data_IF_522580234639
#
_entry.id   IF_522580234639
#
_cell.length_a   1.000
_cell.length_b   1.000
_cell.length_c   1.000
_cell.angle_alpha   90.00
_cell.angle_beta   90.00
_cell.angle_gamma   90.00
#
_symmetry.space_group_name_H-M   'P 1'
#
loop_
_entity.id
_entity.type
_entity.pdbx_description
1 polymer ?
#
# COMPACT_ATOMS: atom_id res chain seq x y z
N UNK A 1 -3.34 -14.02 -2.90
CA UNK A 1 -3.77 -14.73 -2.30
C UNK A 1 -3.72 -15.96 -2.14
N UNK A 2 -3.63 -16.87 -1.03
CA UNK A 2 -3.58 -18.66 -0.95
C UNK A 2 -4.95 -19.80 -1.62
N UNK A 3 -6.24 -18.48 -1.87
CA UNK A 3 -7.27 -18.80 -2.20
C UNK A 3 -7.36 -18.27 -3.47
N UNK A 4 -8.46 -19.03 -4.32
CA UNK A 4 -9.22 -18.12 -5.42
C UNK A 4 -9.65 -17.30 -4.75
N UNK A 5 -10.01 -16.06 -5.99
CA UNK A 5 -10.96 -14.93 -5.48
C UNK A 5 -12.82 -15.58 -6.28
N UNK A 6 -13.28 -14.80 -5.33
CA UNK A 6 -14.95 -15.18 -5.79
C UNK A 6 -15.11 -14.97 -6.92
N UNK A 7 -16.06 -15.73 -7.56
CA UNK A 7 -16.68 -14.67 -9.57
C UNK A 7 -16.52 -13.39 -9.36
N UNK A 8 -16.34 -13.14 -10.75
CA UNK A 8 -17.02 -11.48 -10.84
C UNK A 8 -17.66 -11.61 -12.21
N UNK A 9 -19.17 -11.44 -12.27
CA UNK A 9 -19.81 -10.75 -11.07
C UNK A 9 -20.12 -11.87 -9.92
N UNK A 10 -19.68 -11.46 -8.13
CA UNK A 10 -19.82 -12.31 -6.81
C UNK A 10 -21.31 -12.99 -6.96
N UNK A 11 -21.75 -14.50 -7.12
CA UNK A 11 -22.88 -15.01 -6.90
C UNK A 11 -23.20 -15.74 -5.52
N UNK A 12 -23.78 -14.49 -4.51
CA UNK A 12 -24.37 -14.32 -3.31
C UNK A 12 -25.51 -15.77 -3.01
N UNK A 13 -25.69 -16.37 -2.46
CA UNK A 13 -26.69 -17.78 -2.07
C UNK A 13 -27.86 -17.63 -1.61
N UNK A 14 -27.79 -16.51 -0.93
CA UNK A 14 -29.26 -15.74 -0.51
C UNK A 14 -29.13 -14.41 -0.35
N UNK A 15 -30.39 -13.89 0.08
CA UNK A 15 -30.86 -12.16 -0.23
C UNK A 15 -29.86 -11.25 1.26
N UNK A 16 -29.33 -12.18 2.11
CA UNK A 16 -28.37 -11.23 2.94
C UNK A 16 -27.28 -10.69 2.64
N UNK A 17 -26.23 -11.96 1.82
CA UNK A 17 -25.25 -12.02 1.15
C UNK A 17 -25.20 -10.81 -0.17
N UNK A 18 -26.27 -11.06 -0.90
CA UNK A 18 -26.74 -9.97 -1.84
C UNK A 18 -26.79 -8.65 -1.36
N UNK A 19 -27.38 -8.64 -0.58
CA UNK A 19 -27.25 -7.59 0.13
C UNK A 19 -25.85 -6.61 0.63
N UNK A 20 -25.30 -7.53 0.91
CA UNK A 20 -23.66 -7.16 1.28
C UNK A 20 -23.24 -7.01 -0.20
N UNK A 21 -23.32 -7.98 -0.95
CA UNK A 21 -22.42 -7.64 -2.12
C UNK A 21 -22.63 -6.34 -2.79
N UNK A 22 -24.07 -6.12 -2.72
CA UNK A 22 -24.49 -4.73 -3.26
C UNK A 22 -24.03 -3.67 -2.62
N UNK A 23 -23.70 -3.33 -1.53
CA UNK A 23 -23.37 -2.64 -0.56
C UNK A 23 -22.19 -2.33 -0.69
N UNK A 24 -20.98 -3.29 -1.09
CA UNK A 24 -19.52 -2.98 -1.70
C UNK A 24 -19.41 -2.47 -2.86
N UNK A 25 -20.48 -3.13 -4.08
CA UNK A 25 -20.31 -2.48 -5.19
C UNK A 25 -20.93 -1.26 -5.62
N UNK A 26 -21.62 -0.88 -4.37
CA UNK A 26 -21.89 0.86 -4.23
C UNK A 26 -20.96 1.66 -4.04
N UNK A 27 -20.20 1.08 -2.97
CA UNK A 27 -19.19 1.85 -2.32
C UNK A 27 -17.74 2.14 -3.38
N UNK A 28 -18.24 0.78 -4.34
CA UNK A 28 -16.75 1.07 -5.21
C UNK A 28 -17.16 1.83 -6.32
N UNK A 29 -18.31 1.96 -6.85
CA UNK A 29 -18.95 2.83 -7.74
C UNK A 29 -18.36 3.81 -8.05
N UNK A 30 -17.94 4.01 -9.49
CA UNK A 30 -18.04 3.47 -11.08
C UNK A 30 -16.79 2.37 -10.97
N UNK A 31 -16.27 2.57 -10.06
CA UNK A 31 -15.25 1.58 -10.50
C UNK A 31 -15.25 0.34 -10.09
N UNK A 32 -14.81 -1.01 -10.41
CA UNK A 32 -15.05 -2.41 -10.70
C UNK A 32 -14.77 -2.74 -9.28
N UNK A 33 -14.98 -4.12 -8.17
CA UNK A 33 -14.44 -5.09 -7.05
C UNK A 33 -13.04 -5.35 -7.45
N UNK A 34 -12.41 -4.50 -5.82
CA UNK A 34 -11.20 -4.97 -6.15
C UNK A 34 -10.67 -6.44 -5.55
N UNK A 35 -9.76 -6.73 -6.12
CA UNK A 35 -8.62 -8.08 -5.61
C UNK A 35 -9.40 -8.35 -3.92
N UNK A 36 -8.62 -7.55 -3.16
CA UNK A 36 -9.38 -7.63 -1.52
C UNK A 36 -10.95 -7.82 -1.77
N UNK A 37 -11.52 -7.09 -2.07
CA UNK A 37 -12.96 -6.94 -2.10
C UNK A 37 -13.61 -8.46 -2.05
N UNK A 38 -12.98 -8.89 -3.45
CA UNK A 38 -13.23 -10.74 -4.16
C UNK A 38 -12.90 -11.63 -3.20
N UNK A 39 -11.78 -11.30 -2.28
CA UNK A 39 -11.36 -12.08 -1.63
C UNK A 39 -11.68 -12.35 -0.23
N UNK A 40 -12.39 -11.38 0.03
CA UNK A 40 -13.61 -11.47 1.59
C UNK A 40 -14.70 -11.99 1.22
N UNK A 41 -15.24 -11.86 -0.16
CA UNK A 41 -16.92 -12.04 -0.26
C UNK A 41 -16.84 -13.82 -0.41
N UNK A 42 -15.46 -14.51 -0.63
CA UNK A 42 -15.85 -15.97 0.58
C UNK A 42 -16.57 -16.18 1.58
N UNK A 43 -16.62 -14.98 2.70
CA UNK A 43 -17.21 -14.99 4.03
C UNK A 43 -18.01 -13.41 3.74
N UNK A 44 -19.58 -13.66 3.05
CA UNK A 44 -20.00 -11.74 3.17
C UNK A 44 -19.90 -10.93 4.29
N UNK A 45 -20.30 -11.74 5.69
CA UNK A 45 -20.38 -11.33 6.89
C UNK A 45 -19.12 -10.40 7.31
N UNK A 46 -18.39 -11.21 7.30
CA UNK A 46 -16.60 -10.67 7.28
C UNK A 46 -16.34 -9.67 6.19
N UNK A 47 -16.44 -9.68 4.75
CA UNK A 47 -16.60 -8.22 4.09
C UNK A 47 -17.29 -7.39 4.14
N UNK A 48 -18.12 -7.37 4.91
CA UNK A 48 -19.24 -6.28 5.66
C UNK A 48 -18.67 -5.79 6.61
N UNK A 49 -18.44 -6.26 7.79
CA UNK A 49 -17.99 -5.46 9.09
C UNK A 49 -16.52 -4.84 8.47
N UNK A 50 -15.40 -6.07 7.83
CA UNK A 50 -14.21 -5.49 7.29
C UNK A 50 -14.49 -3.74 6.77
N UNK A 51 -15.49 -3.98 5.57
CA UNK A 51 -15.36 -2.73 5.06
C UNK A 51 -15.99 -1.55 5.35
N UNK A 52 -16.71 -1.69 7.02
CA UNK A 52 -17.39 -0.92 7.99
C UNK A 52 -16.46 -0.19 8.67
N UNK A 53 -15.44 -1.03 9.13
CA UNK A 53 -14.86 -0.98 9.75
C UNK A 53 -13.62 0.00 9.60
N UNK A 54 -12.82 -0.68 8.30
CA UNK A 54 -11.49 0.20 7.48
C UNK A 54 -12.40 1.68 6.82
N UNK A 55 -13.42 1.65 6.54
CA UNK A 55 -14.44 2.94 6.31
C UNK A 55 -14.47 3.76 7.39
N UNK A 56 -14.48 3.30 8.83
CA UNK A 56 -14.54 4.40 9.79
C UNK A 56 -12.94 4.94 10.14
N UNK A 57 -12.15 3.94 9.68
CA UNK A 57 -10.70 4.41 10.12
C UNK A 57 -10.15 5.48 8.94
N UNK A 58 -10.38 5.44 7.62
CA UNK A 58 -9.80 6.19 6.54
C UNK A 58 -10.46 7.45 6.62
N UNK A 59 -12.31 7.67 6.99
CA UNK A 59 -12.93 8.79 6.70
C UNK A 59 -13.83 9.41 8.25
N UNK A 60 -13.58 8.64 9.19
CA UNK A 60 -13.85 9.54 10.51
C UNK A 60 -12.94 8.91 11.65
N UNK A 61 -11.95 9.17 11.70
CA UNK A 61 -10.59 9.23 12.84
C UNK A 61 -10.34 10.67 12.51
N UNK A 62 -9.64 11.00 13.58
CA UNK A 62 -9.02 12.51 13.80
C UNK A 62 -7.82 12.20 13.51
N UNK A 63 -6.57 10.83 12.85
CA UNK A 63 -5.32 10.69 12.54
C UNK A 63 -5.45 12.00 11.23
N UNK A 64 -4.39 12.15 11.09
CA UNK A 64 -3.62 13.16 10.58
C UNK A 64 -3.45 12.20 8.68
N UNK A 65 -4.16 12.67 7.60
CA UNK A 65 -3.48 11.47 6.61
C UNK A 65 -2.39 10.86 6.24
N UNK A 66 -1.47 11.71 6.37
CA UNK A 66 0.14 11.31 5.92
C UNK A 66 0.72 10.19 7.95
N UNK A 67 -0.21 10.67 8.83
CA UNK A 67 0.64 9.81 9.80
C UNK A 67 -0.53 8.04 9.36
N UNK A 68 -1.89 8.42 8.85
CA UNK A 68 -2.41 7.14 8.81
C UNK A 68 -1.68 5.94 7.73
N UNK A 69 -1.18 6.79 6.70
CA UNK A 69 -0.97 5.86 4.94
C UNK A 69 0.44 5.61 5.89
N UNK A 70 1.51 6.31 6.54
CA UNK A 70 2.44 5.99 7.34
C UNK A 70 1.97 4.72 7.46
N UNK A 71 1.52 4.72 8.98
CA UNK A 71 1.13 3.43 9.51
C UNK A 71 1.10 2.30 8.44
N UNK A 72 -0.19 2.58 7.86
CA UNK A 72 -0.34 1.00 6.84
C UNK A 72 0.94 0.99 5.90
N UNK A 73 1.86 1.47 5.48
CA UNK A 73 3.43 1.29 4.45
C UNK A 73 3.77 0.92 5.74
N UNK A 74 4.49 0.55 6.78
CA UNK A 74 5.23 0.30 7.71
C UNK A 74 4.81 -0.91 7.87
N UNK A 75 3.18 -1.45 8.06
CA UNK A 75 2.63 -2.66 8.46
C UNK A 75 2.95 -3.80 6.89
N UNK A 76 2.96 -2.79 5.93
CA UNK A 76 3.00 -3.46 4.52
C UNK A 76 4.37 -4.17 4.16
N UNK A 77 5.58 -3.20 4.98
CA UNK A 77 7.05 -3.26 4.95
C UNK A 77 7.13 -4.56 5.75
N UNK A 78 6.77 -4.45 6.81
CA UNK A 78 6.60 -5.82 7.97
C UNK A 78 6.02 -7.20 7.41
N UNK A 79 4.84 -7.39 6.90
CA UNK A 79 4.53 -8.22 6.29
C UNK A 79 4.97 -8.70 5.07
N UNK A 80 5.49 -7.83 4.37
CA UNK A 80 5.65 -8.19 2.80
C UNK A 80 4.73 -8.17 2.10
N UNK A 81 3.64 -7.20 2.41
CA UNK A 81 2.56 -7.04 1.68
C UNK A 81 2.46 -5.84 0.48
N UNK A 82 3.22 -6.05 -0.51
CA UNK A 82 3.89 -5.00 -1.76
C UNK A 82 2.39 -4.31 -2.09
N UNK A 83 1.76 -5.40 -1.99
CA UNK A 83 0.36 -5.15 -2.43
C UNK A 83 -0.37 -3.55 -1.77
N UNK A 84 -0.27 -3.77 -0.58
CA UNK A 84 -0.86 -2.55 0.42
C UNK A 84 0.16 -1.08 -0.25
N UNK A 85 1.52 -1.83 -0.44
CA UNK A 85 2.81 -0.65 -0.41
C UNK A 85 2.57 0.01 -1.60
N UNK A 86 1.98 -0.31 -2.31
CA UNK A 86 1.95 0.34 -4.15
C UNK A 86 0.17 1.35 -3.64
N UNK A 87 -0.72 0.62 -2.88
CA UNK A 87 -1.50 1.60 -2.82
C UNK A 87 -1.66 2.71 -1.73
N UNK A 88 -1.09 2.34 -1.25
CA UNK A 88 -0.55 3.30 0.25
C UNK A 88 0.71 4.20 -0.05
N UNK A 89 1.68 4.08 -0.32
CA UNK A 89 3.05 4.66 -0.58
C UNK A 89 2.43 6.11 -0.93
N UNK A 90 1.79 6.69 -2.10
CA UNK A 90 1.64 7.22 -3.13
C UNK A 90 0.62 8.18 -2.22
N UNK A 91 -0.06 7.81 -1.67
CA UNK A 91 -0.86 8.75 -0.76
C UNK A 91 -0.44 9.10 0.57
N UNK A 92 0.52 8.43 1.48
CA UNK A 92 1.60 9.21 2.23
C UNK A 92 2.09 10.20 1.73
N UNK A 93 3.14 9.53 0.10
CA UNK A 93 3.78 10.96 -0.49
C UNK A 93 2.50 12.17 -0.60
N UNK A 94 1.57 11.58 -1.34
CA UNK A 94 0.52 13.13 -1.22
C UNK A 94 0.22 13.73 -0.24
N UNK A 95 -0.10 13.27 0.95
CA UNK A 95 -0.57 13.43 2.06
C UNK A 95 1.21 14.36 2.85
N UNK A 96 2.25 14.57 2.25
CA UNK A 96 2.91 15.43 2.68
C UNK A 96 4.52 14.09 3.40
N UNK A 97 4.12 13.38 3.57
CA UNK A 97 5.24 12.28 3.98
C UNK A 97 6.47 12.35 2.85
N UNK A 98 7.75 12.79 4.11
CA UNK A 98 8.59 13.06 2.82
C UNK A 98 9.31 11.88 2.04
N UNK A 99 9.87 11.90 0.69
CA UNK A 99 10.85 10.86 0.21
C UNK A 99 11.85 10.36 0.86
N UNK A 100 12.28 11.11 2.02
CA UNK A 100 13.59 10.87 2.40
C UNK A 100 13.07 9.91 3.79
N UNK A 101 11.73 9.44 4.39
CA UNK A 101 11.42 8.70 4.76
C UNK A 101 10.56 7.39 4.36
N UNK A 102 9.97 7.66 3.08
CA UNK A 102 9.26 6.69 2.15
C UNK A 102 10.02 5.77 1.24
N UNK A 103 11.36 6.75 0.43
CA UNK A 103 11.98 6.15 -0.62
C UNK A 103 12.89 4.91 -0.46
N UNK A 104 13.85 4.94 -1.58
CA UNK A 104 14.26 3.42 -1.15
C UNK A 104 15.66 4.20 0.14
N UNK A 105 15.71 2.92 0.55
CA UNK A 105 16.79 3.01 1.71
C UNK A 105 15.87 4.41 3.14
N UNK A 106 14.77 4.89 2.74
CA UNK A 106 13.80 5.54 3.98
C UNK A 106 13.77 4.11 5.00
N UNK A 107 13.21 4.92 6.17
CA UNK A 107 13.11 4.66 7.47
C UNK A 107 12.07 3.64 7.47
N UNK A 108 11.39 3.76 6.83
CA UNK A 108 9.43 3.33 6.68
C UNK A 108 9.74 2.04 5.96
N UNK A 109 11.21 1.78 5.01
CA UNK A 109 11.25 0.33 4.37
C UNK A 109 12.32 -0.58 4.82
N UNK A 110 13.06 -0.22 6.19
CA UNK A 110 13.59 -0.98 6.74
C UNK A 110 13.22 -2.27 7.31
N UNK A 111 13.91 -2.99 6.99
CA UNK A 111 14.09 -4.78 6.69
C UNK A 111 13.40 -4.98 8.43
N UNK A 112 14.76 -4.53 9.20
CA UNK A 112 14.87 -4.79 10.43
C UNK A 112 14.08 -4.12 11.24
N UNK A 113 13.75 -4.29 12.80
CA UNK A 113 13.25 -3.91 13.70
C UNK A 113 13.33 -1.77 13.83
N UNK A 114 12.33 -1.05 14.29
CA UNK A 114 12.40 0.04 14.32
C UNK A 114 13.14 0.45 15.60
N UNK A 115 14.18 1.27 15.99
CA UNK A 115 14.94 1.68 17.23
C UNK A 115 15.15 0.19 17.96
N UNK A 116 15.95 -0.08 19.09
CA UNK A 116 16.45 -0.75 19.65
C UNK A 116 17.97 -1.27 19.87
N UNK A 117 18.41 -0.66 19.13
CA UNK A 117 20.02 0.57 19.22
C UNK A 117 20.22 0.89 20.44
N UNK A 118 21.40 1.36 20.48
CA UNK A 118 21.87 2.07 22.04
C UNK A 118 21.48 3.15 21.70
N UNK A 119 20.72 3.72 22.53
CA UNK A 119 19.68 4.88 22.73
C UNK A 119 20.02 6.27 22.20
N UNK A 120 21.16 6.54 22.19
CA UNK A 120 21.90 7.83 21.82
C UNK A 120 21.42 7.99 20.03
N UNK A 121 21.65 7.04 19.50
CA UNK A 121 21.62 7.10 17.85
C UNK A 121 20.32 7.11 17.38
N UNK A 122 19.42 6.71 18.34
CA UNK A 122 18.07 6.12 17.77
C UNK A 122 16.86 7.73 17.93
N UNK A 123 17.34 8.38 19.09
CA UNK A 123 16.61 9.80 19.28
C UNK A 123 16.36 10.64 17.86
N UNK A 124 17.41 10.52 16.65
CA UNK A 124 17.30 11.74 16.15
C UNK A 124 17.17 11.78 14.55
N UNK A 125 17.19 10.22 14.28
CA UNK A 125 16.65 9.60 12.68
C UNK A 125 15.67 10.08 12.38
N UNK A 126 14.82 10.06 13.20
CA UNK A 126 13.54 10.39 12.26
C UNK A 126 13.52 11.78 12.06
N UNK A 127 14.30 13.02 12.68
CA UNK A 127 14.66 14.57 12.36
C UNK A 127 15.69 14.70 10.94
N UNK A 128 15.86 13.74 10.57
CA UNK A 128 17.16 13.66 9.14
C UNK A 128 16.15 13.38 8.14
N UNK A 129 15.27 12.31 8.85
CA UNK A 129 14.04 11.91 7.36
C UNK A 129 12.87 12.79 7.38
N UNK A 130 13.01 14.15 8.22
CA UNK A 130 11.90 14.89 8.39
C UNK A 130 10.23 14.37 8.60
N UNK A 131 10.63 13.27 9.25
CA UNK A 131 9.31 13.14 10.37
C UNK A 131 8.80 13.89 11.31
N UNK A 132 8.11 13.92 12.21
CA UNK A 132 7.32 14.26 13.69
C UNK A 132 7.73 13.34 14.45
N UNK A 133 7.70 13.91 15.89
CA UNK A 133 8.48 12.94 16.79
C UNK A 133 6.68 11.97 16.97
N UNK A 134 5.54 12.34 16.95
CA UNK A 134 4.09 11.77 16.66
C UNK A 134 4.52 10.83 15.59
N UNK A 135 4.87 11.27 14.62
CA UNK A 135 5.24 10.11 13.25
C UNK A 135 6.05 9.21 13.27
N UNK A 136 7.18 9.36 14.55
CA UNK A 136 7.75 8.52 15.17
C UNK A 136 7.87 7.54 16.12
N UNK A 137 6.94 7.93 17.04
CA UNK A 137 6.53 7.21 17.96
C UNK A 137 5.24 6.13 17.44
N UNK A 138 4.60 6.35 16.97
CA UNK A 138 3.06 5.75 15.97
C UNK A 138 4.18 4.49 14.79
N UNK A 139 4.88 5.58 14.39
CA UNK A 139 5.92 4.28 13.55
C UNK A 139 6.09 2.87 13.97
N UNK A 140 7.22 3.32 15.21
CA UNK A 140 7.67 2.17 16.53
C UNK A 140 6.59 1.36 17.05
N UNK A 141 5.56 2.33 17.30
CA UNK A 141 4.32 1.24 17.82
C UNK A 141 3.99 -0.09 16.42
N UNK A 142 3.72 0.64 15.50
CA UNK A 142 3.26 -0.31 14.20
C UNK A 142 4.24 -1.17 13.95
N UNK A 143 5.55 -0.80 14.04
CA UNK A 143 6.69 -1.71 13.88
C UNK A 143 6.33 -2.76 15.08
N UNK A 144 6.48 -2.25 16.62
CA UNK A 144 6.48 -3.32 17.65
C UNK A 144 5.17 -4.49 17.40
N UNK A 145 4.09 -3.64 17.12
CA UNK A 145 2.56 -4.23 17.03
C UNK A 145 2.58 -5.62 16.31
N UNK A 146 3.08 -5.12 14.79
CA UNK A 146 3.23 -6.01 13.63
C UNK A 146 4.65 -7.11 13.93
N UNK A 147 5.47 -6.93 14.32
CA UNK A 147 6.42 -7.63 14.18
C UNK A 147 6.22 -8.63 15.66
N UNK A 148 5.92 -7.94 16.75
CA UNK A 148 6.01 -8.71 18.37
C UNK A 148 5.19 -9.38 18.89
N UNK A 149 3.59 -8.34 18.20
CA UNK A 149 2.13 -8.40 18.77
C UNK A 149 2.43 -7.68 20.07
N UNK A 150 3.42 -7.53 20.55
CA UNK A 150 3.67 -6.60 21.84
C UNK A 150 4.43 -5.33 21.78
N UNK A 151 3.96 -4.33 22.68
CA UNK A 151 4.68 -3.19 22.55
C UNK A 151 5.55 -2.65 24.07
N UNK A 152 6.66 -2.53 23.41
CA UNK A 152 7.30 -2.49 24.88
C UNK A 152 6.91 -0.86 25.97
N UNK A 153 6.55 -0.74 26.66
CA UNK A 153 6.33 0.26 27.66
C UNK A 153 6.88 1.71 27.06
N UNK A 154 8.24 1.96 26.86
CA UNK A 154 8.61 3.01 26.70
C UNK A 154 8.28 3.33 25.03
N UNK A 155 8.51 2.69 24.37
CA UNK A 155 7.89 2.74 22.82
C UNK A 155 6.51 2.97 22.92
N UNK A 156 5.19 2.58 23.43
CA UNK A 156 3.79 3.21 23.79
C UNK A 156 4.31 4.65 25.03
N UNK A 157 5.01 4.67 25.86
CA UNK A 157 4.91 5.80 26.38
C UNK A 157 5.28 7.39 25.58
N UNK A 158 5.81 6.87 24.62
CA UNK A 158 6.29 7.86 23.84
C UNK A 158 5.20 8.11 22.71
N UNK A 159 4.08 7.50 22.70
CA UNK A 159 3.36 7.40 21.50
C UNK A 159 1.87 8.43 22.35
N UNK A 160 2.05 7.82 23.95
CA UNK A 160 1.23 9.05 25.04
C UNK A 160 1.35 10.15 25.20
N UNK A 161 3.10 10.42 24.91
CA UNK A 161 3.51 11.76 24.79
C UNK A 161 2.93 12.94 23.86
N UNK A 162 2.86 12.07 22.94
CA UNK A 162 2.33 13.34 21.64
C UNK A 162 1.09 13.12 21.11
N UNK A 163 -0.03 11.84 21.43
CA UNK A 163 -0.91 11.89 21.01
C UNK A 163 -2.26 11.80 22.38
N UNK A 164 -3.37 11.99 21.82
CA UNK A 164 -4.71 12.41 23.02
C UNK A 164 -5.18 10.59 23.03
N UNK A 165 -5.83 9.98 24.15
CA UNK A 165 -6.33 8.87 24.26
C UNK A 165 -7.07 8.59 23.13
N UNK A 166 -7.81 9.17 22.25
CA UNK A 166 -8.65 9.19 20.58
C UNK A 166 -7.54 9.06 19.85
N UNK A 167 -6.52 9.15 19.94
CA UNK A 167 -5.49 8.97 18.64
C UNK A 167 -4.64 8.37 19.24
N UNK A 168 -4.62 7.80 20.27
CA UNK A 168 -3.93 6.33 20.42
C UNK A 168 -4.62 5.02 20.09
N UNK A 169 -5.72 5.28 20.27
CA UNK A 169 -7.19 4.43 19.81
C UNK A 169 -6.87 4.37 18.66
N UNK A 170 -7.22 5.07 18.03
CA UNK A 170 -7.35 4.99 16.54
C UNK A 170 -5.59 4.57 15.72
N UNK A 171 -4.89 4.91 16.52
CA UNK A 171 -3.10 4.50 15.95
C UNK A 171 -3.33 3.11 15.99
N UNK A 172 -4.21 2.03 17.19
CA UNK A 172 -4.26 1.02 17.62
C UNK A 172 -5.05 0.63 15.90
N UNK A 173 -6.32 0.63 16.17
CA UNK A 173 -7.43 0.41 15.07
C UNK A 173 -6.87 0.99 13.88
N UNK A 174 -5.67 1.23 13.44
CA UNK A 174 -4.99 1.55 12.23
C UNK A 174 -4.34 0.35 11.80
N UNK A 175 -3.72 -0.05 12.65
CA UNK A 175 -2.34 -1.44 12.34
C UNK A 175 -3.12 -2.48 12.72
N UNK A 176 -4.36 -2.78 13.67
CA UNK A 176 -4.67 -4.12 14.36
C UNK A 176 -4.89 -5.11 12.89
N UNK A 177 -6.07 -4.09 12.10
CA UNK A 177 -6.77 -4.92 10.85
C UNK A 177 -5.64 -5.49 10.26
N UNK A 178 -4.29 -4.94 9.79
CA UNK A 178 -3.51 -4.94 8.46
C UNK A 178 -2.77 -5.76 8.79
N UNK A 179 -2.55 -6.46 10.46
CA UNK A 179 -1.64 -7.03 10.82
C UNK A 179 -1.89 -8.87 10.22
N UNK A 180 -3.25 -9.18 9.45
CA UNK A 180 -4.43 -10.36 9.18
C UNK A 180 -4.24 -10.38 7.61
N UNK A 181 -3.22 -9.51 7.02
CA UNK A 181 -2.97 -9.22 5.62
C UNK A 181 -3.13 -10.84 4.80
N UNK A 182 -4.79 -10.72 4.10
CA UNK A 182 -4.22 -11.92 3.41
C UNK A 182 -3.65 -12.42 2.01
N UNK A 183 -3.08 -10.58 1.54
CA UNK A 183 -3.11 -10.00 0.58
C UNK A 183 -1.30 -10.17 0.25
N UNK A 184 -0.82 -11.53 1.43
CA UNK A 184 1.00 -11.69 1.30
C UNK A 184 0.75 -12.58 -0.68
N UNK A 185 1.56 -11.86 -1.27
CA UNK A 185 1.47 -12.66 -2.58
C UNK A 185 2.31 -13.42 -2.02
N UNK A 186 2.11 -15.51 -1.97
CA UNK A 186 2.74 -15.87 -2.46
C UNK A 186 3.56 -15.71 -3.39
N UNK A 187 5.04 -15.32 -3.73
CA UNK A 187 5.33 -15.82 -4.86
C UNK A 187 5.08 -16.86 -5.40
N UNK A 188 4.22 -17.16 -6.50
CA UNK A 188 4.02 -18.50 -7.05
C UNK A 188 5.21 -18.45 -7.51
N UNK A 189 6.15 -19.14 -7.10
CA UNK A 189 7.15 -20.40 -7.80
C UNK A 189 8.46 -20.79 -6.57
N UNK A 190 7.89 -20.69 -5.32
CA UNK A 190 9.46 -20.92 -4.65
C UNK A 190 10.50 -20.39 -5.11
N UNK A 191 10.90 -19.68 -6.04
CA UNK A 191 11.52 -18.66 -6.49
C UNK A 191 11.85 -17.41 -5.58
N UNK A 192 13.07 -16.84 -4.51
CA UNK A 192 13.17 -16.03 -3.75
C UNK A 192 12.48 -15.09 -4.91
N UNK A 193 11.95 -13.63 -4.57
CA UNK A 193 11.57 -12.98 -4.99
C UNK A 193 12.63 -12.03 -5.96
N UNK A 194 13.09 -11.14 -6.94
CA UNK A 194 14.03 -10.24 -7.51
C UNK A 194 14.47 -9.79 -6.27
N UNK A 195 15.73 -9.67 -6.53
CA UNK A 195 16.67 -9.17 -4.92
C UNK A 195 15.95 -7.95 -4.83
N UNK A 196 15.90 -7.36 -3.55
CA UNK A 196 15.25 -6.23 -2.76
C UNK A 196 16.07 -5.25 -3.35
N UNK A 197 17.59 -4.88 -3.87
CA UNK A 197 18.13 -3.90 -4.65
C UNK A 197 17.60 -2.98 -5.79
N UNK A 198 17.01 -3.40 -6.50
CA UNK A 198 16.45 -2.93 -7.67
C UNK A 198 15.14 -2.16 -7.77
N UNK A 199 15.57 -0.93 -7.78
CA UNK A 199 14.57 0.32 -8.22
C UNK A 199 13.64 -0.21 -9.01
N UNK A 200 13.84 -0.83 -9.95
CA UNK A 200 13.27 -1.42 -11.08
C UNK A 200 11.70 -2.42 -10.69
N UNK A 201 11.77 -2.79 -9.74
CA UNK A 201 10.82 -3.97 -9.17
C UNK A 201 9.18 -2.80 -9.00
N UNK A 202 9.57 -2.02 -8.47
CA UNK A 202 7.88 -1.31 -8.19
C UNK A 202 7.65 -0.46 -9.54
N UNK A 203 8.61 -0.23 -10.32
CA UNK A 203 8.23 0.17 -11.83
C UNK A 203 7.71 -0.79 -12.62
N UNK A 204 8.48 -2.24 -12.72
CA UNK A 204 7.62 -3.39 -13.44
C UNK A 204 6.68 -3.89 -12.93
N UNK A 205 6.59 -4.01 -11.80
CA UNK A 205 5.16 -4.31 -10.74
C UNK A 205 3.86 -3.39 -11.51
N UNK A 206 3.82 -2.07 -10.99
CA UNK A 206 3.15 -0.70 -12.17
C UNK A 206 3.34 -1.43 -12.94
N UNK A 207 4.05 -0.93 -14.48
CA UNK A 207 4.03 -1.66 -15.28
C UNK A 207 3.44 -2.54 -15.67
N UNK A 208 3.12 -3.66 -15.16
CA UNK A 208 2.82 -4.57 -15.25
C UNK A 208 1.49 -5.61 -15.20
N UNK A 209 0.25 -4.38 -14.41
CA UNK A 209 -0.94 -4.15 -13.50
C UNK A 209 -1.44 -3.07 -14.08
N UNK A 210 -0.43 -1.56 -14.77
CA UNK A 210 -1.04 -0.89 -15.37
C UNK A 210 -1.75 -0.82 -16.98
N UNK A 211 -1.01 -1.94 -17.38
CA UNK A 211 -2.42 -2.29 -18.99
C UNK A 211 -3.41 -2.31 -18.88
N UNK A 212 -4.18 -1.99 -17.77
CA UNK A 212 -6.02 -1.72 -18.10
C UNK A 212 -6.12 -0.69 -16.77
N UNK A 213 -5.27 0.46 -16.37
CA UNK A 213 -5.71 1.95 -15.84
C UNK A 213 -5.13 2.90 -16.59
N UNK A 214 -5.82 3.11 -17.46
CA UNK A 214 -6.07 4.54 -18.82
C UNK A 214 -4.32 5.57 -18.52
N UNK A 215 -3.48 5.60 -19.66
CA UNK A 215 -2.61 6.98 -19.83
C UNK A 215 -3.06 8.43 -19.08
N UNK A 216 -4.11 8.78 -18.67
CA UNK A 216 -4.31 9.79 -17.86
C UNK A 216 -3.35 10.26 -17.01
N UNK A 217 -2.87 9.77 -15.65
CA UNK A 217 -2.17 9.83 -14.74
C UNK A 217 -0.52 10.58 -14.81
N UNK A 218 0.35 10.03 -16.02
CA UNK A 218 1.26 10.23 -15.93
C UNK A 218 1.30 11.30 -17.40
N UNK A 219 0.68 11.71 -17.96
CA UNK A 219 0.79 13.14 -18.79
C UNK A 219 0.37 14.01 -18.17
N UNK A 220 -0.87 14.14 -16.87
CA UNK A 220 -0.22 14.96 -15.39
C UNK A 220 1.08 15.66 -14.59
N UNK A 221 1.19 14.41 -14.57
CA UNK A 221 2.81 14.36 -14.10
C UNK A 221 4.33 15.12 -14.22
N UNK A 222 4.34 14.35 -15.79
CA UNK A 222 5.45 15.40 -16.59
C UNK A 222 5.11 16.97 -16.75
N UNK A 223 3.85 17.20 -16.71
CA UNK A 223 3.55 19.14 -17.24
C UNK A 223 3.68 19.80 -15.73
N UNK A 224 3.93 19.33 -14.25
CA UNK A 224 4.22 20.31 -13.35
C UNK A 224 5.81 20.61 -12.94
N UNK A 225 6.50 19.67 -13.44
CA UNK A 225 8.11 20.09 -13.42
C UNK A 225 8.90 20.55 -15.05
N UNK A 226 9.02 21.73 -15.40
CA UNK A 226 10.14 22.17 -16.32
C UNK A 226 11.10 21.10 -16.29
N UNK A 227 11.88 20.87 -17.30
CA UNK A 227 12.88 20.94 -17.76
C UNK A 227 13.83 19.95 -17.05
N UNK A 228 13.74 18.82 -17.35
CA UNK A 228 15.59 18.29 -17.56
C UNK A 228 15.65 17.49 -18.91
N UNK A 229 16.78 17.64 -19.56
CA UNK A 229 16.72 17.31 -20.79
C UNK A 229 17.79 16.16 -20.92
N UNK A 230 17.50 15.23 -21.27
CA UNK A 230 17.97 14.02 -21.69
C UNK A 230 17.18 12.81 -21.79
N UNK A 231 16.98 12.58 -22.57
CA UNK A 231 16.22 10.94 -23.06
C UNK A 231 15.28 11.27 -24.75
N UNK A 232 15.30 11.89 -25.49
CA UNK A 232 14.86 12.44 -26.78
C UNK A 232 15.38 11.96 -27.95
N UNK A 233 16.44 10.77 -27.53
CA UNK A 233 17.27 9.92 -28.47
C UNK A 233 17.12 8.46 -28.59
N UNK A 234 15.92 8.03 -28.76
CA UNK A 234 15.70 6.41 -29.24
C UNK A 234 14.49 6.12 -29.01
N UNK A 235 13.74 7.00 -29.75
CA UNK A 235 12.00 6.89 -30.04
C UNK A 235 12.07 7.26 -31.53
N UNK A 236 13.03 6.99 -32.89
CA UNK A 236 12.64 7.02 -33.98
C UNK A 236 13.45 6.21 -35.01
N UNK A 237 12.79 5.49 -35.63
CA UNK A 237 13.50 3.99 -36.34
C UNK A 237 13.22 2.70 -35.57
N UNK A 238 12.29 2.16 -35.65
CA UNK A 238 11.53 1.54 -36.78
C UNK A 238 9.95 0.97 -36.88
N UNK A 239 9.23 2.09 -37.69
CA UNK A 239 7.97 1.48 -37.84
C UNK A 239 7.53 2.32 -39.25
N UNK A 240 8.20 1.22 -40.15
CA UNK A 240 8.37 1.03 -41.63
C UNK A 240 8.90 -0.02 -42.38
N UNK A 241 7.87 -1.43 -42.32
CA UNK A 241 8.12 -2.38 -42.96
C UNK A 241 7.28 -3.80 -43.05
N UNK A 242 5.82 -3.39 -42.79
CA UNK A 242 5.64 -5.19 -42.92
C UNK A 242 3.77 -4.95 -43.42
N UNK A 243 3.66 -4.17 -44.17
CA UNK A 243 2.44 -4.27 -45.37
C UNK A 243 2.70 -4.35 -46.81
N UNK A 244 2.80 -5.32 -46.91
CA UNK A 244 2.24 -6.08 -48.22
C UNK A 244 2.29 -7.38 -48.37
N UNK A 245 1.18 -8.04 -48.31
CA UNK A 245 -0.29 -8.74 -48.77
C UNK A 245 0.62 -9.67 -49.68
N UNK A 246 0.24 -11.12 -49.79
CA UNK A 246 0.58 -12.26 -50.54
C UNK A 246 -0.43 -13.37 -50.21
N UNK A 247 -1.17 -13.14 -51.21
CA UNK A 247 -2.47 -14.41 -51.20
C UNK A 247 -1.68 -14.99 -52.00
N UNK A 248 -2.19 -17.10 -51.75
CA UNK A 248 -1.92 -17.99 -52.54
C UNK A 248 -1.60 -19.17 -52.17
N UNK A 249 -2.55 -20.24 -52.29
CA UNK A 249 -2.23 -21.42 -52.43
C UNK A 249 -2.00 -22.78 -51.74
N UNK A 250 -2.79 -23.80 -51.50
CA UNK A 250 -3.24 -25.21 -50.98
C UNK A 250 -2.96 -25.36 -49.82
#
# INVERSE_FOLDING_TARGET
MRIPYTPSPPQPTNAEDAAIVGRIQQRRAPRPLQPLDLALLHAPPVADGWNAFLGSVRQRTTLDPGLRELLICRVAVCNGAWYEWAHHAPLALAAGVGEEAMGPGGVVRREGPLGGGAAEEDEEEWRTVGLSEKMWAALRVADEMTRNVSVRDETFDALRRCCSEREVVEVVATVGPLLSLLLREATASGRRGPKRSDADWLDAYLRSRLITASVDFWSRWTLVRGTVPALTTLYRIEYESSSSVGVDGI
#
